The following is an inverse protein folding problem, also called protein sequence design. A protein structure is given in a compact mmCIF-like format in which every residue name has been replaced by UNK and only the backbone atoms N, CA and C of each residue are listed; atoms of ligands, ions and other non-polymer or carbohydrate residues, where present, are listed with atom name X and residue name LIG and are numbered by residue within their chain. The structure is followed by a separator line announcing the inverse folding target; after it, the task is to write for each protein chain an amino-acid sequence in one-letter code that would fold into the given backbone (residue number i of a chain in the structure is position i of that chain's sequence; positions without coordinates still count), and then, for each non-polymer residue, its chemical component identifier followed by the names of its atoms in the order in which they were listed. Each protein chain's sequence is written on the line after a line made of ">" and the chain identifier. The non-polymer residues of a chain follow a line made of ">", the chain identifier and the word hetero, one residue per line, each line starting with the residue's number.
data_IF_916044417396
#
_entry.id   IF_916044417396
#
_cell.length_a   1.000
_cell.length_b   1.000
_cell.length_c   1.000
_cell.angle_alpha   90.00
_cell.angle_beta   90.00
_cell.angle_gamma   90.00
#
_symmetry.space_group_name_H-M   'P 1'
#
loop_
_entity.id
_entity.type
_entity.pdbx_description
1 polymer ?
#
# COMPACT_ATOMS: atom_id res chain seq x y z
N UNK A 1 -17.71 -36.76 14.13
CA UNK A 1 -17.37 -35.59 14.78
C UNK A 1 -18.30 -34.38 14.00
N UNK A 2 -18.81 -33.56 15.02
CA UNK A 2 -20.08 -32.86 14.51
C UNK A 2 -18.99 -31.72 13.19
N UNK A 3 -19.65 -31.60 12.21
CA UNK A 3 -19.08 -30.40 11.26
C UNK A 3 -18.81 -29.53 11.54
N UNK A 4 -18.39 -28.72 12.66
CA UNK A 4 -18.32 -27.36 12.81
C UNK A 4 -18.94 -26.72 11.52
N UNK A 5 -20.22 -26.14 11.09
CA UNK A 5 -20.04 -25.08 10.29
C UNK A 5 -19.29 -23.64 10.33
N UNK A 6 -18.05 -23.16 10.13
CA UNK A 6 -17.94 -22.21 10.49
C UNK A 6 -19.09 -21.05 9.89
N UNK A 7 -19.23 -20.49 10.59
CA UNK A 7 -20.33 -19.10 10.35
C UNK A 7 -19.52 -18.33 9.33
N UNK A 8 -19.86 -18.38 8.05
CA UNK A 8 -19.33 -17.60 7.23
C UNK A 8 -18.73 -15.93 7.50
N UNK A 9 -18.87 -15.73 8.78
CA UNK A 9 -18.69 -14.85 9.63
C UNK A 9 -17.11 -14.42 10.02
N UNK A 10 -16.80 -15.69 10.32
CA UNK A 10 -15.24 -15.83 10.74
C UNK A 10 -14.01 -16.65 10.07
N UNK A 11 -15.12 -16.43 9.23
CA UNK A 11 -13.62 -17.30 7.81
C UNK A 11 -12.89 -16.02 7.69
N UNK A 12 -12.83 -14.74 7.55
CA UNK A 12 -11.76 -13.93 7.25
C UNK A 12 -10.84 -13.43 8.32
N UNK A 13 -10.73 -14.18 9.21
CA UNK A 13 -10.28 -13.89 10.47
C UNK A 13 -9.42 -14.69 11.08
N UNK A 14 -10.48 -16.15 10.59
CA UNK A 14 -9.43 -17.69 10.41
C UNK A 14 -8.67 -18.03 10.11
N UNK A 15 -8.72 -17.71 8.63
CA UNK A 15 -8.42 -18.04 7.26
C UNK A 15 -8.13 -16.77 6.66
N UNK A 16 -6.83 -16.16 6.18
CA UNK A 16 -6.78 -14.72 5.54
C UNK A 16 -6.60 -14.71 3.90
N UNK A 17 -7.25 -13.79 3.90
CA UNK A 17 -6.84 -14.03 2.03
C UNK A 17 -5.73 -14.32 1.34
N UNK A 18 -5.40 -15.62 0.30
CA UNK A 18 -4.43 -15.90 0.01
C UNK A 18 -4.00 -14.58 -0.96
N UNK A 19 -3.21 -13.01 -0.40
CA UNK A 19 -3.39 -11.91 -1.91
C UNK A 19 -1.42 -12.00 -1.62
N UNK A 20 -0.92 -12.69 -0.79
CA UNK A 20 0.20 -12.76 -0.36
C UNK A 20 1.60 -11.99 -1.71
N UNK A 21 0.53 -13.01 -2.74
CA UNK A 21 2.03 -13.25 -4.11
C UNK A 21 1.42 -11.65 -4.96
N UNK A 22 0.36 -11.00 -4.60
CA UNK A 22 0.10 -9.48 -4.94
C UNK A 22 -0.17 -8.41 -3.83
N UNK A 23 0.78 -8.87 -2.61
CA UNK A 23 0.04 -7.91 -1.70
C UNK A 23 0.59 -6.20 -1.91
N UNK A 24 1.59 -6.06 -2.61
CA UNK A 24 2.26 -4.93 -2.97
C UNK A 24 1.30 -4.42 -3.91
N UNK A 25 0.12 -5.03 -4.62
CA UNK A 25 -1.12 -4.35 -5.35
C UNK A 25 -1.66 -2.82 -4.33
N UNK A 26 -2.04 -3.92 -3.22
CA UNK A 26 -2.70 -3.51 -2.33
C UNK A 26 -2.47 -1.68 -1.68
N UNK A 27 -0.90 -1.61 -2.36
CA UNK A 27 -0.57 -0.24 -1.66
C UNK A 27 -1.13 0.60 -2.79
N UNK A 28 -1.59 0.68 -3.97
CA UNK A 28 -2.74 1.01 -4.89
C UNK A 28 -3.90 1.56 -4.29
N UNK A 29 -4.89 1.04 -3.88
CA UNK A 29 -6.32 1.22 -2.87
C UNK A 29 -5.92 1.97 -1.86
N UNK A 30 -4.88 1.29 -1.09
CA UNK A 30 -4.42 2.38 0.53
C UNK A 30 -4.09 3.70 0.11
N UNK A 31 -3.41 3.95 -0.86
CA UNK A 31 -2.77 5.04 -1.01
C UNK A 31 -3.71 5.95 -1.89
N UNK A 32 -5.01 5.70 -2.51
CA UNK A 32 -5.97 6.22 -3.32
C UNK A 32 -6.78 6.59 -2.08
N UNK A 33 -7.18 5.77 -1.21
CA UNK A 33 -8.08 5.97 -0.45
C UNK A 33 -7.69 7.05 1.01
N UNK A 34 -6.20 7.19 1.09
CA UNK A 34 -5.72 8.35 1.91
C UNK A 34 -5.87 9.91 1.32
N UNK A 35 -5.29 9.53 -0.22
CA UNK A 35 -5.01 10.90 -1.16
C UNK A 35 -6.39 11.41 -0.81
N UNK A 36 -7.93 10.53 -1.50
CA UNK A 36 -9.28 10.74 -0.91
C UNK A 36 -9.39 11.46 0.09
N UNK A 37 -9.50 11.29 1.53
CA UNK A 37 -10.03 11.54 2.46
C UNK A 37 -8.87 12.87 2.88
N UNK A 38 -7.53 12.64 2.70
CA UNK A 38 -6.68 14.09 2.66
C UNK A 38 -6.75 15.68 2.36
N UNK A 39 -7.47 14.50 0.76
CA UNK A 39 -7.54 15.79 0.04
C UNK A 39 -8.66 16.60 -0.21
N UNK A 40 -9.99 15.59 0.50
CA UNK A 40 -11.46 15.92 0.63
C UNK A 40 -11.06 17.03 1.85
N UNK A 41 -10.38 16.92 2.76
CA UNK A 41 -10.14 17.87 3.95
C UNK A 41 -9.13 19.13 3.49
N UNK A 42 -8.53 18.70 2.82
CA UNK A 42 -7.22 19.77 3.00
C UNK A 42 -7.30 21.17 1.63
N UNK A 43 -8.20 20.72 0.38
CA UNK A 43 -8.42 21.45 -0.65
C UNK A 43 -9.32 22.27 -0.16
N UNK A 44 -9.28 23.78 -0.33
CA UNK A 44 -10.47 25.14 0.01
C UNK A 44 -11.50 24.89 -1.75
N UNK A 45 -10.82 24.35 -2.75
CA UNK A 45 -11.97 24.28 -3.81
C UNK A 45 -11.75 22.75 -4.48
N UNK A 46 -12.51 22.12 -4.83
CA UNK A 46 -12.59 20.62 -5.76
C UNK A 46 -12.73 20.83 -7.02
N UNK A 47 -12.59 21.88 -7.59
CA UNK A 47 -12.45 22.34 -9.20
C UNK A 47 -11.72 21.10 -10.02
N UNK A 48 -10.70 20.74 -9.05
CA UNK A 48 -9.01 19.32 -10.01
C UNK A 48 -9.42 18.25 -8.72
N UNK A 49 -10.28 18.33 -7.95
CA UNK A 49 -10.04 17.30 -6.76
C UNK A 49 -9.64 16.02 -7.03
N UNK A 50 -10.37 15.73 -8.17
CA UNK A 50 -9.80 14.21 -9.25
C UNK A 50 -8.13 13.88 -9.42
N UNK A 51 -7.88 15.29 -9.85
CA UNK A 51 -6.43 15.24 -10.75
C UNK A 51 -5.33 15.01 -9.48
N UNK A 52 -5.64 16.07 -8.31
CA UNK A 52 -5.30 16.58 -6.88
C UNK A 52 -4.53 14.81 -6.08
N UNK A 53 -5.97 14.08 -6.36
CA UNK A 53 -5.92 13.32 -5.49
C UNK A 53 -5.21 11.75 -6.12
N UNK A 54 -5.27 11.69 -7.74
CA UNK A 54 -4.37 10.89 -8.64
C UNK A 54 -2.88 11.14 -8.56
N UNK A 55 -2.48 12.32 -8.46
CA UNK A 55 -1.46 12.92 -8.33
C UNK A 55 -0.70 12.33 -7.10
N UNK A 56 -1.56 12.82 -6.04
CA UNK A 56 -0.90 12.34 -4.49
C UNK A 56 -0.74 10.65 -4.65
N UNK A 57 -1.64 10.22 -4.75
CA UNK A 57 -1.97 8.52 -5.44
C UNK A 57 -0.70 8.51 -5.82
N UNK A 58 0.21 8.72 -6.79
CA UNK A 58 0.63 8.61 -7.49
C UNK A 58 2.14 8.91 -7.07
N UNK A 59 2.08 9.80 -5.99
CA UNK A 59 3.29 10.64 -5.39
C UNK A 59 3.88 9.55 -4.14
N UNK A 60 2.21 8.72 -3.86
CA UNK A 60 2.57 7.95 -2.65
C UNK A 60 3.37 6.87 -2.99
N UNK A 61 2.86 6.05 -4.39
CA UNK A 61 3.46 4.50 -4.50
C UNK A 61 4.47 4.88 -5.45
N UNK A 62 5.26 6.05 -5.78
CA UNK A 62 6.53 6.37 -6.64
C UNK A 62 7.32 6.35 -5.37
N UNK A 63 6.88 7.25 -4.28
CA UNK A 63 7.71 7.37 -2.92
C UNK A 63 8.19 6.05 -2.33
N UNK A 64 6.79 5.00 -2.20
CA UNK A 64 7.36 3.93 -1.23
C UNK A 64 8.46 2.98 -2.23
N UNK A 65 7.96 3.16 -3.92
CA UNK A 65 9.13 2.42 -4.77
C UNK A 65 10.15 2.54 -4.55
N UNK A 66 10.28 4.39 -4.56
CA UNK A 66 12.27 4.65 -4.56
C UNK A 66 12.24 4.86 -3.68
N UNK A 67 11.86 4.88 -2.33
CA UNK A 67 12.24 4.34 -0.82
C UNK A 67 12.62 2.89 -0.75
N UNK A 68 12.18 1.84 -1.78
CA UNK A 68 12.58 0.31 -1.55
C UNK A 68 13.86 -0.04 -2.69
N UNK A 69 13.48 0.73 -3.70
CA UNK A 69 15.23 0.59 -4.68
C UNK A 69 16.03 1.14 -4.15
N UNK A 70 16.23 2.48 -2.98
CA UNK A 70 16.88 3.03 -2.47
C UNK A 70 17.77 2.23 -1.49
N UNK A 71 16.95 1.81 -0.22
CA UNK A 71 16.99 0.71 0.58
C UNK A 71 18.20 -0.61 -0.15
N UNK A 72 17.80 -1.20 -1.18
CA UNK A 72 18.15 -1.83 -1.99
C UNK A 72 19.70 -1.86 -2.25
N UNK A 73 19.21 -0.46 -3.14
CA UNK A 73 21.04 -0.03 -3.66
C UNK A 73 21.88 0.29 -2.40
N UNK A 74 21.70 0.44 -0.97
CA UNK A 74 22.24 0.75 -0.38
C UNK A 74 22.57 -0.67 0.09
N UNK A 75 21.81 -1.62 0.38
CA UNK A 75 22.42 -2.86 1.13
C UNK A 75 23.19 -3.90 0.00
N UNK A 76 23.41 -3.45 -1.58
CA UNK A 76 23.99 -4.09 -2.44
C UNK A 76 25.27 -3.35 -2.63
N UNK A 77 25.14 -1.90 -2.38
CA UNK A 77 26.59 -0.58 -2.90
C UNK A 77 27.14 -0.46 -1.76
N UNK A 78 26.46 -0.38 -0.69
CA UNK A 78 27.24 0.44 0.89
C UNK A 78 27.90 -0.61 1.85
N UNK A 79 27.12 -2.04 1.98
CA UNK A 79 27.48 -3.15 2.56
C UNK A 79 28.61 -4.18 2.21
N UNK A 80 28.72 -4.05 1.39
CA UNK A 80 29.95 -4.45 0.89
C UNK A 80 31.31 -4.72 0.58
N UNK A 81 31.11 -2.64 0.51
CA UNK A 81 32.36 -2.12 0.94
C UNK A 81 32.63 -1.52 1.89
N UNK A 82 32.05 -1.87 3.33
CA UNK A 82 32.20 -1.91 4.88
C UNK A 82 32.50 -2.67 5.49
N UNK A 83 31.60 -4.15 5.16
CA UNK A 83 32.21 -5.21 5.48
C UNK A 83 32.48 -6.72 4.40
N UNK A 84 33.27 -6.37 3.75
CA UNK A 84 33.90 -7.30 2.92
C UNK A 84 33.71 -9.13 2.82
#
# INVERSE_FOLDING_TARGET
>A
MPTLTPILAWTPFLDPIDIHRVWYLTLIPLAFGIAVVYKAVRLHDLNHYWRHVLIMTAQIALGIIALAIATWLLVILILPAIAP
#
